data_IF_825757530414
#
_entry.id   IF_825757530414
#
_cell.length_a   1.000
_cell.length_b   1.000
_cell.length_c   1.000
_cell.angle_alpha   90.00
_cell.angle_beta   90.00
_cell.angle_gamma   90.00
#
_symmetry.space_group_name_H-M   'P 1'
#
loop_
_entity.id
_entity.type
_entity.pdbx_description
1 polymer ?
#
# COMPACT_ATOMS: atom_id res chain seq x y z
N UNK A 1 -15.28 14.39 2.19
CA UNK A 1 -14.87 14.87 1.01
C UNK A 1 -13.11 14.72 0.74
N UNK A 2 -13.39 13.87 -0.02
CA UNK A 2 -12.27 13.06 -0.90
C UNK A 2 -10.88 14.12 -1.41
N UNK A 3 -9.79 13.94 -1.07
CA UNK A 3 -8.91 14.95 -1.56
C UNK A 3 -9.21 15.35 -2.61
N UNK A 4 -9.19 14.60 -4.00
CA UNK A 4 -9.69 14.83 -5.18
C UNK A 4 -10.66 15.79 -5.11
N UNK A 5 -11.72 15.26 -4.97
CA UNK A 5 -13.29 16.82 -4.90
C UNK A 5 -12.88 17.80 -3.75
N UNK A 6 -11.60 17.66 -3.16
CA UNK A 6 -11.38 19.82 -2.56
C UNK A 6 -10.16 19.92 -3.88
N UNK A 7 -9.83 19.30 -4.62
CA UNK A 7 -8.71 19.82 -5.34
C UNK A 7 -10.16 20.26 -6.52
N UNK A 8 -10.61 19.51 -6.92
CA UNK A 8 -12.09 20.25 -8.52
C UNK A 8 -12.34 21.50 -7.76
N UNK A 9 -12.79 21.17 -6.47
CA UNK A 9 -13.96 22.87 -5.86
C UNK A 9 -12.79 23.48 -6.01
N UNK A 10 -11.56 23.13 -5.85
CA UNK A 10 -10.68 24.65 -5.76
C UNK A 10 -10.28 25.51 -6.65
N UNK A 11 -10.63 24.08 -7.96
CA UNK A 11 -10.34 24.79 -9.28
C UNK A 11 -11.51 25.41 -9.87
N UNK A 12 -12.73 24.89 -9.63
CA UNK A 12 -14.14 25.39 -9.78
C UNK A 12 -14.34 26.94 -8.97
N UNK A 13 -13.64 26.87 -8.15
CA UNK A 13 -13.96 28.44 -7.32
C UNK A 13 -12.89 29.17 -7.59
N UNK A 14 -11.60 29.02 -8.35
CA UNK A 14 -10.60 29.43 -8.99
C UNK A 14 -11.22 30.39 -10.63
N UNK A 15 -11.84 29.31 -11.14
CA UNK A 15 -12.03 29.87 -12.66
C UNK A 15 -13.58 30.69 -12.02
N UNK A 16 -14.24 30.22 -11.26
CA UNK A 16 -15.60 31.29 -11.14
C UNK A 16 -14.92 32.66 -10.59
N UNK A 17 -13.76 33.17 -9.92
CA UNK A 17 -13.10 34.11 -9.62
C UNK A 17 -12.77 35.49 -10.66
N UNK A 18 -11.81 34.37 -11.56
CA UNK A 18 -11.64 34.83 -13.15
C UNK A 18 -12.63 34.97 -13.86
N UNK A 19 -14.38 34.66 -14.07
CA UNK A 19 -15.13 34.89 -14.06
C UNK A 19 -15.79 36.35 -13.55
N UNK A 20 -15.85 36.22 -12.63
CA UNK A 20 -15.65 37.53 -11.37
C UNK A 20 -15.33 38.82 -12.11
N UNK A 21 -13.70 38.27 -11.83
CA UNK A 21 -12.83 39.51 -11.78
C UNK A 21 -13.30 39.96 -13.52
N UNK A 22 -13.69 39.41 -14.86
CA UNK A 22 -14.28 39.44 -16.19
C UNK A 22 -15.44 40.87 -15.75
N UNK A 23 -16.41 40.14 -14.70
CA UNK A 23 -17.89 40.80 -14.92
C UNK A 23 -17.63 42.06 -14.41
N UNK A 24 -16.78 41.91 -13.08
CA UNK A 24 -16.28 43.76 -12.21
C UNK A 24 -15.84 44.46 -13.40
N UNK A 25 -15.09 44.34 -14.19
CA UNK A 25 -14.46 45.11 -15.13
C UNK A 25 -15.20 45.58 -16.34
N UNK A 26 -16.11 45.26 -16.53
CA UNK A 26 -17.37 45.14 -17.52
C UNK A 26 -18.35 45.74 -16.83
N UNK A 27 -18.74 45.53 -15.59
CA UNK A 27 -19.76 46.39 -14.74
C UNK A 27 -19.49 47.93 -14.61
N UNK A 28 -17.90 48.20 -14.31
CA UNK A 28 -17.38 49.71 -13.56
C UNK A 28 -16.92 50.44 -15.13
N UNK A 29 -16.95 49.76 -16.60
CA UNK A 29 -16.76 50.51 -17.84
C UNK A 29 -17.47 50.24 -18.92
N UNK A 30 -18.11 49.49 -19.03
CA UNK A 30 -19.36 49.13 -19.72
C UNK A 30 -20.53 49.63 -19.30
N UNK A 31 -21.64 50.29 -20.39
CA UNK A 31 -22.80 50.91 -19.92
C UNK A 31 -24.02 50.38 -19.67
N UNK A 32 -23.58 48.47 -19.88
CA UNK A 32 -24.27 47.52 -19.68
C UNK A 32 -25.32 47.05 -18.36
N UNK A 33 -26.41 47.74 -18.30
CA UNK A 33 -27.56 47.95 -16.82
C UNK A 33 -27.66 46.39 -16.75
N UNK A 34 -26.94 45.30 -17.41
CA UNK A 34 -27.25 43.82 -17.60
C UNK A 34 -26.60 43.24 -16.30
N UNK A 35 -27.21 42.47 -14.92
CA UNK A 35 -26.65 41.45 -14.57
C UNK A 35 -25.79 42.39 -13.08
N UNK A 36 -26.27 42.61 -11.68
CA UNK A 36 -25.38 42.05 -10.53
C UNK A 36 -25.13 43.62 -9.85
N UNK A 37 -25.65 44.15 -9.04
CA UNK A 37 -25.27 45.77 -8.33
C UNK A 37 -23.81 45.20 -8.05
N UNK A 38 -22.67 46.06 -8.77
CA UNK A 38 -21.26 46.28 -7.90
C UNK A 38 -21.06 45.53 -7.11
N UNK A 39 -21.86 46.23 -5.58
CA UNK A 39 -21.66 45.75 -4.69
C UNK A 39 -21.82 44.13 -4.47
N UNK A 40 -22.95 43.72 -5.26
CA UNK A 40 -22.73 41.89 -4.93
C UNK A 40 -21.84 41.53 -5.92
N UNK A 41 -21.12 41.94 -6.84
CA UNK A 41 -20.01 41.35 -7.43
C UNK A 41 -18.63 41.33 -6.48
N UNK A 42 -18.88 42.78 -5.72
CA UNK A 42 -17.80 42.90 -4.41
C UNK A 42 -17.65 41.69 -3.70
N UNK A 43 -19.03 41.77 -3.27
CA UNK A 43 -19.30 40.50 -2.02
C UNK A 43 -18.85 39.31 -2.82
N UNK A 44 -19.32 38.75 -4.25
CA UNK A 44 -19.38 37.54 -4.39
C UNK A 44 -17.35 37.30 -4.72
N UNK A 45 -16.87 38.34 -4.84
CA UNK A 45 -15.04 37.81 -4.91
C UNK A 45 -14.63 38.33 -3.70
N UNK A 46 -15.30 38.29 -2.45
CA UNK A 46 -14.79 38.15 -1.04
C UNK A 46 -15.06 36.96 -0.65
N UNK A 47 -16.56 36.17 -1.10
CA UNK A 47 -17.01 34.67 -0.83
C UNK A 47 -16.01 34.02 -1.57
N UNK A 48 -15.63 34.00 -2.96
CA UNK A 48 -14.67 33.48 -3.15
C UNK A 48 -13.01 33.24 -2.54
N UNK A 49 -12.83 34.25 -2.58
CA UNK A 49 -11.56 34.64 -1.94
C UNK A 49 -11.47 33.38 -0.09
N UNK A 50 -12.70 33.91 0.79
CA UNK A 50 -13.37 33.18 1.74
C UNK A 50 -13.31 31.56 1.71
N UNK A 51 -13.83 31.44 0.78
CA UNK A 51 -14.09 29.88 -0.07
C UNK A 51 -12.44 29.16 -0.01
N UNK A 52 -11.85 30.25 -0.62
CA UNK A 52 -10.47 29.59 -1.08
C UNK A 52 -9.63 29.00 -0.08
N UNK A 53 -9.59 29.86 1.09
CA UNK A 53 -9.48 30.38 2.58
C UNK A 53 -9.91 28.92 3.09
N UNK A 54 -10.47 28.95 3.14
CA UNK A 54 -11.36 27.63 3.89
C UNK A 54 -11.07 26.12 3.24
N UNK A 55 -11.17 26.30 1.90
CA UNK A 55 -10.81 25.11 0.94
C UNK A 55 -9.54 24.55 1.30
N UNK A 56 -8.56 25.72 1.65
CA UNK A 56 -7.34 25.89 1.96
C UNK A 56 -6.75 24.98 3.16
N UNK A 57 -7.32 25.89 4.01
CA UNK A 57 -7.61 25.15 5.49
C UNK A 57 -7.76 23.74 5.73
N UNK A 58 -9.03 23.71 5.00
CA UNK A 58 -9.18 21.76 4.93
C UNK A 58 -8.59 21.26 4.33
N UNK A 59 -7.69 21.44 3.34
CA UNK A 59 -6.16 20.86 2.44
C UNK A 59 -5.36 20.94 3.42
N UNK A 60 -4.97 21.69 4.56
CA UNK A 60 -4.27 21.50 5.66
C UNK A 60 -5.03 21.22 6.31
N UNK A 61 -6.00 20.37 7.07
CA UNK A 61 -6.38 19.99 7.92
C UNK A 61 -6.75 18.54 7.32
N UNK A 62 -7.18 17.69 6.09
CA UNK A 62 -6.96 16.68 5.15
C UNK A 62 -5.66 15.79 5.44
N UNK A 63 -4.49 17.02 6.06
CA UNK A 63 -3.26 16.40 6.29
C UNK A 63 -3.51 15.75 8.12
N UNK A 64 -4.52 15.86 8.34
CA UNK A 64 -4.58 14.64 9.86
C UNK A 64 -4.57 13.26 9.24
N UNK A 65 -5.49 13.06 8.28
CA UNK A 65 -4.66 12.15 7.26
C UNK A 65 -3.78 11.77 6.67
N UNK A 66 -3.05 12.54 6.17
CA UNK A 66 -1.34 12.16 5.86
C UNK A 66 -0.91 11.66 6.75
N UNK A 67 -0.66 12.66 7.66
CA UNK A 67 0.10 11.73 9.20
C UNK A 67 -0.68 10.55 9.58
N UNK A 68 -1.76 10.15 9.50
CA UNK A 68 -1.99 9.04 9.72
C UNK A 68 -1.61 8.35 8.50
N UNK A 69 -1.82 8.25 7.20
CA UNK A 69 -0.92 7.61 6.39
C UNK A 69 0.04 7.50 6.08
N UNK A 70 0.67 8.31 6.81
CA UNK A 70 2.35 8.50 7.19
C UNK A 70 2.68 7.02 8.26
N UNK A 71 2.29 7.50 9.43
CA UNK A 71 2.42 6.31 10.59
C UNK A 71 1.81 5.23 9.94
N UNK A 72 0.74 4.88 9.70
CA UNK A 72 0.13 3.62 8.76
C UNK A 72 1.50 2.87 8.37
N UNK A 73 2.13 3.72 6.87
CA UNK A 73 3.17 3.40 6.18
C UNK A 73 4.27 2.51 7.30
N UNK A 74 4.43 3.89 7.95
CA UNK A 74 5.73 3.40 9.43
C UNK A 74 5.21 2.05 10.23
N UNK A 75 4.24 1.62 10.36
CA UNK A 75 3.51 0.92 10.75
C UNK A 75 3.77 -0.48 10.11
N UNK A 76 2.96 -0.56 8.75
CA UNK A 76 3.74 -1.32 8.09
C UNK A 76 4.86 -1.83 7.77
N UNK A 77 5.85 -0.98 6.95
CA UNK A 77 7.08 -1.22 7.13
C UNK A 77 7.99 -1.54 8.41
N UNK A 78 7.44 -1.28 9.44
CA UNK A 78 7.99 -2.15 10.46
C UNK A 78 7.28 -3.76 10.59
N UNK A 79 6.21 -3.79 10.60
CA UNK A 79 6.16 -5.36 10.31
C UNK A 79 6.49 -5.55 9.87
N UNK A 80 6.55 -5.76 8.08
CA UNK A 80 7.61 -5.74 6.97
C UNK A 80 8.40 -6.78 7.89
N UNK A 81 9.42 -5.39 8.16
CA UNK A 81 10.72 -5.53 8.75
C UNK A 81 10.99 -7.11 9.72
N UNK A 82 9.42 -7.12 11.09
CA UNK A 82 9.87 -8.26 11.61
C UNK A 82 9.41 -9.45 10.86
N UNK A 83 8.92 -9.70 9.63
CA UNK A 83 8.22 -10.28 9.22
C UNK A 83 9.61 -11.41 8.29
N UNK A 84 10.58 -10.17 7.69
CA UNK A 84 11.67 -10.12 7.38
C UNK A 84 12.90 -11.00 7.97
N UNK A 85 12.90 -10.74 9.42
CA UNK A 85 13.60 -11.37 10.35
C UNK A 85 13.05 -12.59 10.72
N UNK A 86 11.80 -12.88 11.08
CA UNK A 86 11.39 -13.86 11.10
C UNK A 86 11.68 -15.20 10.44
N UNK A 87 11.35 -14.46 8.43
CA UNK A 87 11.55 -15.45 7.86
C UNK A 87 12.70 -16.00 7.55
N UNK A 88 14.05 -15.16 7.03
CA UNK A 88 15.44 -15.54 7.81
C UNK A 88 15.74 -15.99 8.74
N UNK A 89 15.09 -16.35 9.98
CA UNK A 89 15.77 -17.25 11.51
C UNK A 89 15.10 -18.58 10.51
N UNK A 90 13.56 -18.74 9.75
CA UNK A 90 13.21 -20.01 9.48
C UNK A 90 13.82 -20.50 8.74
N UNK A 91 14.73 -19.91 7.34
CA UNK A 91 15.27 -20.07 6.25
C UNK A 91 16.76 -20.84 7.04
N UNK A 92 17.38 -20.09 8.46
CA UNK A 92 18.24 -20.89 8.86
C UNK A 92 18.46 -21.51 9.48
N UNK A 93 16.99 -22.02 10.57
CA UNK A 93 16.54 -23.11 11.14
C UNK A 93 16.07 -24.21 10.03
N UNK A 94 15.96 -24.66 9.06
CA UNK A 94 15.31 -25.32 7.99
C UNK A 94 16.68 -25.59 7.78
N UNK A 95 18.31 -25.19 7.39
CA UNK A 95 19.45 -25.27 7.23
C UNK A 95 19.53 -26.01 8.06
N UNK A 96 19.72 -26.07 9.34
CA UNK A 96 19.89 -26.49 10.44
C UNK A 96 19.69 -27.81 10.38
N UNK A 97 18.97 -28.41 9.94
CA UNK A 97 18.17 -29.89 10.11
C UNK A 97 18.59 -30.81 8.69
N UNK A 98 19.70 -30.34 8.15
CA UNK A 98 20.23 -30.95 7.31
C UNK A 98 21.13 -32.14 7.93
N UNK A 99 20.87 -33.68 7.02
CA UNK A 99 21.64 -34.69 7.82
C UNK A 99 23.45 -34.52 7.85
N UNK A 100 24.18 -34.26 8.54
CA UNK A 100 25.69 -34.30 7.65
C UNK A 100 25.96 -35.72 7.22
N UNK A 101 26.79 -35.20 5.90
CA UNK A 101 26.85 -36.45 4.78
C UNK A 101 27.56 -37.56 5.70
N UNK A 102 27.29 -38.67 5.35
CA UNK A 102 28.09 -40.08 6.58
C UNK A 102 29.96 -39.42 6.18
N UNK A 103 30.11 -38.97 7.70
CA UNK A 103 31.77 -39.14 8.23
C UNK A 103 32.33 -40.56 7.62
N UNK A 104 32.99 -40.94 6.47
CA UNK A 104 33.34 -42.31 6.47
C UNK A 104 33.96 -42.99 7.98
N UNK A 105 33.15 -43.60 8.73
CA UNK A 105 33.23 -43.74 9.95
C UNK A 105 34.95 -44.53 9.80
N UNK A 106 35.24 -43.71 10.70
CA UNK A 106 36.54 -43.71 11.88
C UNK A 106 36.86 -45.04 12.22
N UNK A 107 36.77 -46.12 11.52
CA UNK A 107 37.48 -47.46 11.91
C UNK A 107 38.28 -47.92 13.52
N UNK A 108 37.91 -47.81 13.78
CA UNK A 108 38.17 -48.35 15.70
C UNK A 108 37.02 -48.82 16.25
N UNK A 109 37.28 -50.28 16.30
CA UNK A 109 37.26 -51.13 17.20
C UNK A 109 36.23 -52.26 16.82
N UNK A 110 37.26 -53.34 16.18
CA UNK A 110 36.58 -54.27 15.45
C UNK A 110 36.39 -55.32 17.00
N UNK A 111 35.26 -55.29 16.94
CA UNK A 111 34.52 -56.20 18.62
C UNK A 111 34.31 -57.58 17.80
N UNK A 112 36.06 -58.38 17.82
CA UNK A 112 35.93 -59.65 17.23
C UNK A 112 35.27 -60.58 17.79
N UNK A 113 34.23 -61.17 17.53
CA UNK A 113 33.62 -61.99 17.58
C UNK A 113 34.26 -63.72 17.55
N UNK A 114 35.40 -63.90 18.63
CA UNK A 114 35.96 -65.16 18.66
C UNK A 114 34.92 -66.54 18.51
N UNK A 115 35.38 -67.18 17.24
CA UNK A 115 34.34 -68.10 16.50
C UNK A 115 35.16 -69.56 16.70
N UNK A 116 34.87 -70.28 18.03
CA UNK A 116 35.92 -71.44 17.95
C UNK A 116 36.04 -72.76 17.63
N UNK A 117 35.95 -73.42 16.56
CA UNK A 117 35.83 -74.34 15.94
C UNK A 117 36.58 -76.17 16.24
N UNK A 118 35.56 -76.54 16.88
CA UNK A 118 36.63 -77.90 17.68
C UNK A 118 35.75 -78.86 16.79
N UNK A 119 35.22 -79.32 15.27
CA UNK A 119 34.71 -80.23 14.69
C UNK A 119 36.11 -80.66 14.20
N UNK A 120 36.87 -79.45 13.77
CA UNK A 120 38.54 -79.85 13.06
C UNK A 120 39.61 -80.41 14.12
N UNK A 121 39.63 -80.26 15.21
CA UNK A 121 40.05 -81.35 15.84
C UNK A 121 39.66 -82.83 15.75
N UNK A 122 38.54 -82.99 15.66
CA UNK A 122 37.70 -84.19 16.00
C UNK A 122 37.84 -85.18 14.24
N UNK A 123 37.57 -84.18 13.33
CA UNK A 123 37.98 -84.24 11.92
C UNK A 123 39.89 -84.85 11.67
N UNK A 124 40.46 -83.99 12.42
CA UNK A 124 41.79 -84.63 12.23
C UNK A 124 42.14 -85.72 12.85
N UNK A 125 41.32 -85.82 13.81
CA UNK A 125 41.70 -87.48 14.29
C UNK A 125 41.25 -88.43 14.06
N UNK A 126 40.28 -88.67 13.02
CA UNK A 126 39.76 -89.25 12.09
C UNK A 126 40.33 -89.50 10.99
N UNK A 127 40.93 -88.49 10.70
CA UNK A 127 41.81 -88.43 9.17
C UNK A 127 43.43 -89.20 9.68
N UNK A 128 43.65 -89.05 11.15
CA UNK A 128 44.94 -89.49 11.66
C UNK A 128 44.89 -91.17 11.67
N UNK A 129 43.21 -91.50 11.85
CA UNK A 129 43.31 -92.96 12.24
C UNK A 129 43.24 -93.72 11.17
N UNK A 130 42.31 -92.96 9.91
CA UNK A 130 42.01 -93.51 8.27
C UNK A 130 42.54 -93.22 7.48
N UNK A 131 43.92 -92.25 7.46
CA UNK A 131 44.38 -91.90 6.41
C UNK A 131 43.44 -91.06 5.45
N UNK A 132 43.84 -89.94 4.87
CA UNK A 132 42.86 -89.27 3.88
C UNK A 132 42.80 -90.04 2.37
N UNK A 133 43.75 -90.74 1.76
CA UNK A 133 43.65 -91.81 0.96
C UNK A 133 42.61 -92.96 1.03
N UNK A 134 41.85 -93.10 2.73
CA UNK A 134 40.82 -94.47 2.84
C UNK A 134 39.64 -93.94 3.15
N UNK A 135 39.59 -92.25 2.83
CA UNK A 135 37.87 -91.66 2.95
C UNK A 135 37.38 -92.02 1.87
N UNK A 136 35.99 -92.21 2.15
CA UNK A 136 35.21 -91.69 0.84
C UNK A 136 35.16 -90.78 -0.09
N UNK A 137 35.66 -89.74 -0.12
CA UNK A 137 35.91 -88.94 -0.60
C UNK A 137 36.76 -88.77 -1.38
N UNK A 138 37.68 -89.74 -1.62
CA UNK A 138 38.83 -90.61 -2.29
C UNK A 138 38.07 -90.93 -3.54
N UNK A 139 37.85 -91.24 -5.14
CA UNK A 139 37.38 -91.38 -6.13
C UNK A 139 38.14 -93.12 -6.53
N UNK A 140 38.62 -93.65 -6.09
CA UNK A 140 39.91 -95.08 -6.14
C UNK A 140 38.41 -96.02 -5.68
N UNK A 141 38.18 -96.60 -6.55
CA UNK A 141 36.77 -97.89 -5.81
C UNK A 141 37.25 -98.80 -5.16
N UNK A 142 38.75 -98.58 -4.25
CA UNK A 142 39.22 -99.74 -3.21
C UNK A 142 38.81 -99.09 -2.26
N UNK A 143 37.74 -98.83 -1.70
CA UNK A 143 37.29 -98.68 -0.23
C UNK A 143 37.80 -99.57 0.92
N UNK A 144 39.13 -98.71 1.23
CA UNK A 144 39.82 -99.42 2.45
C UNK A 144 39.74 -99.96 3.74
N UNK A 145 37.88 -99.45 4.00
CA UNK A 145 36.80 -100.03 5.14
C UNK A 145 37.05 -101.50 4.99
N UNK A 146 37.54 -102.04 4.38
CA UNK A 146 37.23 -103.87 4.71
C UNK A 146 38.88 -104.10 5.67
N UNK A 147 39.85 -103.24 5.92
CA UNK A 147 40.61 -103.81 6.51
C UNK A 147 40.99 -103.16 8.09
N UNK A 148 39.78 -102.53 8.73
CA UNK A 148 40.23 -101.75 9.81
C UNK A 148 39.46 -103.06 10.65
N UNK A 149 39.82 -103.16 11.84
CA UNK A 149 39.67 -103.86 12.55
C UNK A 149 37.97 -103.24 13.59
N UNK A 150 37.26 -104.28 14.65
CA UNK A 150 35.60 -103.72 14.89
C UNK A 150 36.20 -102.98 15.89
N UNK A 151 37.02 -102.54 16.40
CA UNK A 151 37.47 -101.62 17.38
C UNK A 151 37.76 -100.17 16.74
N UNK A 152 38.80 -100.28 15.78
CA UNK A 152 38.79 -99.27 15.12
C UNK A 152 37.81 -98.62 14.25
N UNK A 153 36.74 -99.42 14.05
CA UNK A 153 35.26 -98.94 13.14
C UNK A 153 34.43 -98.18 14.08
N UNK A 154 34.39 -98.76 15.18
CA UNK A 154 33.66 -98.12 16.43
C UNK A 154 33.72 -97.16 17.05
N UNK A 155 35.18 -96.60 17.26
CA UNK A 155 36.01 -95.36 17.51
C UNK A 155 35.72 -94.57 16.63
N UNK A 156 36.12 -95.00 14.59
CA UNK A 156 36.34 -93.84 14.01
C UNK A 156 34.68 -93.56 13.61
N UNK A 157 33.78 -94.29 14.68
CA UNK A 157 32.05 -94.08 14.23
C UNK A 157 32.01 -93.08 15.39
N UNK A 158 32.55 -93.01 16.67
CA UNK A 158 32.62 -92.17 17.57
C UNK A 158 32.82 -90.82 17.73
N UNK A 159 34.48 -90.86 16.71
CA UNK A 159 35.03 -89.44 16.75
C UNK A 159 34.11 -88.85 15.60
N UNK A 160 33.60 -89.67 14.56
CA UNK A 160 32.62 -88.52 13.11
C UNK A 160 31.48 -88.62 13.78
N UNK A 161 30.69 -89.14 14.33
CA UNK A 161 29.55 -88.69 15.11
C UNK A 161 30.43 -87.33 16.40
N UNK A 162 31.46 -87.20 16.68
CA UNK A 162 31.34 -86.56 17.75
C UNK A 162 31.69 -85.14 16.87
N UNK A 163 32.30 -85.05 16.08
CA UNK A 163 32.59 -84.27 14.91
C UNK A 163 31.78 -83.69 14.35
N UNK A 164 30.17 -84.42 13.69
CA UNK A 164 29.18 -84.08 13.44
C UNK A 164 28.34 -83.01 14.21
N UNK A 165 28.66 -83.75 15.62
CA UNK A 165 27.63 -83.23 16.84
C UNK A 165 28.65 -81.56 17.18
N UNK A 166 29.90 -81.24 16.92
CA UNK A 166 30.28 -80.22 16.94
C UNK A 166 30.06 -79.15 15.55
N UNK A 167 30.00 -79.74 14.62
CA UNK A 167 29.66 -78.83 13.63
C UNK A 167 27.96 -78.34 13.76
N UNK A 168 27.52 -79.29 13.96
CA UNK A 168 25.75 -78.69 14.04
C UNK A 168 25.84 -77.76 15.18
N UNK A 169 26.75 -77.58 16.29
CA UNK A 169 26.48 -76.70 17.19
C UNK A 169 27.45 -75.59 17.03
N UNK A 170 28.02 -75.18 16.01
CA UNK A 170 28.90 -74.44 15.47
C UNK A 170 28.07 -73.31 14.41
N UNK A 171 27.30 -74.62 13.64
CA UNK A 171 26.30 -73.69 12.69
C UNK A 171 24.72 -73.02 13.89
N UNK A 172 24.48 -73.72 14.64
CA UNK A 172 23.51 -73.49 15.41
C UNK A 172 23.90 -71.98 15.90
N UNK A 173 25.28 -71.84 16.42
CA UNK A 173 26.26 -70.29 16.89
C UNK A 173 25.84 -69.70 15.96
N UNK A 174 26.36 -69.79 14.58
CA UNK A 174 26.26 -68.63 13.86
C UNK A 174 25.02 -68.60 13.31
N UNK A 175 24.09 -69.37 12.89
CA UNK A 175 22.40 -68.80 12.87
C UNK A 175 21.96 -68.06 13.91
N UNK A 176 22.02 -68.39 15.34
CA UNK A 176 21.71 -67.25 16.54
C UNK A 176 22.14 -66.42 16.21
N UNK A 177 23.85 -66.01 15.91
CA UNK A 177 24.21 -64.78 15.72
C UNK A 177 23.84 -64.14 15.07
N UNK A 178 23.69 -64.61 13.38
CA UNK A 178 23.24 -64.19 12.38
C UNK A 178 21.46 -63.77 12.70
N UNK A 179 20.95 -64.35 13.15
CA UNK A 179 19.06 -63.89 13.80
C UNK A 179 19.70 -62.59 14.72
N UNK A 180 20.39 -62.53 15.22
CA UNK A 180 20.48 -61.45 16.29
C UNK A 180 20.65 -60.29 15.25
N UNK A 181 21.93 -60.24 14.44
CA UNK A 181 22.31 -58.88 13.27
C UNK A 181 21.32 -58.50 12.44
N UNK A 182 19.92 -59.63 12.16
CA UNK A 182 19.11 -59.68 11.22
C UNK A 182 17.64 -58.64 12.26
N UNK A 183 17.67 -58.66 13.68
CA UNK A 183 16.78 -58.20 14.14
C UNK A 183 17.14 -56.71 14.67
N UNK A 184 18.64 -56.71 14.86
CA UNK A 184 19.25 -55.30 14.87
C UNK A 184 19.03 -54.49 13.43
N UNK A 185 19.62 -55.31 12.01
CA UNK A 185 19.44 -54.49 11.26
C UNK A 185 17.56 -53.95 10.55
N UNK A 186 16.86 -54.91 11.09
CA UNK A 186 15.26 -54.39 11.45
C UNK A 186 15.02 -53.32 11.84
N UNK A 187 15.47 -53.36 13.39
CA UNK A 187 15.38 -52.12 14.39
C UNK A 187 15.60 -50.93 14.44
N UNK A 188 17.32 -51.15 13.13
CA UNK A 188 18.02 -49.79 13.10
C UNK A 188 17.10 -48.91 11.60
N UNK A 189 16.88 -50.02 11.08
CA UNK A 189 15.97 -49.52 9.92
C UNK A 189 14.55 -48.96 9.93
N UNK A 190 13.96 -49.50 11.01
CA UNK A 190 13.03 -49.06 11.51
C UNK A 190 12.62 -47.67 12.13
N UNK A 191 14.04 -47.16 12.96
CA UNK A 191 14.63 -45.92 13.65
C UNK A 191 15.27 -45.15 12.82
N UNK A 192 15.46 -45.37 11.85
CA UNK A 192 16.14 -44.64 10.85
C UNK A 192 14.52 -44.28 9.87
N UNK A 193 13.65 -44.68 9.60
CA UNK A 193 12.77 -44.43 8.74
C UNK A 193 11.35 -43.84 10.07
N UNK A 194 11.72 -43.66 10.62
CA UNK A 194 10.96 -43.14 11.87
C UNK A 194 11.41 -41.74 12.29
N UNK A 195 12.97 -41.61 12.45
CA UNK A 195 13.50 -40.52 12.16
C UNK A 195 13.52 -39.77 11.22
N UNK A 196 13.62 -40.25 10.09
CA UNK A 196 13.31 -39.58 8.80
C UNK A 196 12.09 -39.05 8.75
N UNK A 197 11.47 -39.59 9.20
CA UNK A 197 9.50 -39.34 8.81
C UNK A 197 9.47 -38.07 9.93
N UNK A 198 9.79 -37.59 11.51
CA UNK A 198 9.78 -37.16 12.60
C UNK A 198 10.51 -35.43 11.52
N UNK A 199 11.74 -35.72 10.84
CA UNK A 199 12.72 -34.46 9.88
C UNK A 199 11.74 -34.16 9.05
N UNK A 200 11.06 -35.07 8.39
CA UNK A 200 10.08 -34.40 7.23
C UNK A 200 9.49 -33.66 7.78
N UNK A 201 8.65 -33.93 8.95
CA UNK A 201 7.32 -33.27 9.26
C UNK A 201 7.93 -32.19 9.92
N UNK A 202 9.22 -31.88 10.20
CA UNK A 202 9.37 -30.56 10.94
C UNK A 202 9.80 -29.63 10.20
N UNK A 203 10.77 -30.35 8.82
CA UNK A 203 11.03 -29.34 7.85
C UNK A 203 9.78 -28.80 7.12
N UNK A 204 8.91 -29.88 6.68
CA UNK A 204 7.19 -29.11 6.10
C UNK A 204 6.56 -28.15 6.91
N UNK A 205 6.59 -28.51 8.11
CA UNK A 205 6.18 -27.31 8.89
C UNK A 205 7.00 -26.35 9.07
N UNK A 206 8.02 -25.86 9.11
CA UNK A 206 8.70 -24.70 8.92
C UNK A 206 8.72 -24.27 7.20
N UNK A 207 8.62 -25.15 6.23
CA UNK A 207 7.80 -24.95 5.00
C UNK A 207 6.47 -23.74 4.77
N UNK A 208 5.47 -24.67 5.82
CA UNK A 208 4.31 -24.08 6.14
C UNK A 208 4.21 -22.67 6.55
N UNK A 209 5.27 -22.26 7.71
CA UNK A 209 5.45 -21.14 8.04
C UNK A 209 6.18 -20.09 7.35
N UNK A 210 6.97 -20.08 6.64
CA UNK A 210 7.42 -19.54 5.49
C UNK A 210 6.70 -19.14 4.45
N UNK A 211 5.95 -20.18 3.58
CA UNK A 211 4.60 -19.52 2.77
C UNK A 211 3.53 -18.65 3.68
N UNK A 212 3.22 -19.00 5.00
CA UNK A 212 2.37 -18.19 5.70
C UNK A 212 2.88 -16.87 5.81
N UNK A 213 4.20 -16.33 6.03
CA UNK A 213 5.12 -15.56 5.94
C UNK A 213 5.03 -14.56 4.46
N UNK A 214 5.05 -15.51 3.77
CA UNK A 214 5.15 -15.02 2.01
C UNK A 214 3.92 -13.91 1.70
N UNK A 215 2.63 -15.44 2.38
CA UNK A 215 1.21 -14.66 2.04
C UNK A 215 1.34 -13.17 2.96
N UNK A 216 1.72 -13.09 4.07
CA UNK A 216 1.51 -12.05 5.09
C UNK A 216 2.19 -10.93 4.50
N UNK A 217 3.36 -10.72 3.64
CA UNK A 217 4.47 -9.97 3.24
C UNK A 217 3.54 -9.42 1.66
N UNK A 218 2.90 -10.47 0.98
CA UNK A 218 2.07 -9.88 -0.37
C UNK A 218 1.32 -9.20 0.17
N UNK A 219 0.35 -9.53 1.16
CA UNK A 219 -0.82 -8.94 1.82
C UNK A 219 -0.58 -7.19 1.97
N UNK A 220 0.54 -7.41 2.93
CA UNK A 220 1.25 -6.38 3.05
C UNK A 220 1.26 -4.95 2.20
N UNK A 221 2.16 -5.46 0.88
CA UNK A 221 2.88 -4.82 -0.31
C UNK A 221 1.68 -4.37 -1.10
N UNK A 222 0.51 -5.07 -1.11
CA UNK A 222 -0.71 -4.72 -1.75
C UNK A 222 -1.19 -3.24 -1.02
N UNK A 223 -1.34 -3.46 0.16
CA UNK A 223 -2.00 -2.58 1.21
C UNK A 223 -1.22 -1.69 1.10
N UNK A 224 0.17 -1.44 0.87
CA UNK A 224 1.17 -0.11 0.79
C UNK A 224 0.83 0.66 -0.67
N UNK A 225 0.20 -0.59 -1.75
CA UNK A 225 0.08 -0.21 -3.23
C UNK A 225 1.03 -0.48 -4.40
N UNK A 226 2.28 -1.46 -3.56
CA UNK A 226 3.54 -2.09 -4.57
C UNK A 226 3.34 -2.34 -5.33
N UNK A 227 2.17 -3.97 -5.13
CA UNK A 227 1.57 -4.80 -5.67
C UNK A 227 0.25 -4.13 -6.14
N UNK A 228 -0.44 -4.64 -7.69
CA UNK A 228 -1.39 -4.49 -7.60
C UNK A 228 -2.35 -5.45 -7.34
N UNK A 229 -3.49 -4.45 -7.02
CA UNK A 229 -4.76 -5.69 -6.26
C UNK A 229 -5.20 -6.31 -7.71
N UNK A 230 -5.10 -7.89 -7.26
CA UNK A 230 -5.76 -8.56 -8.42
C UNK A 230 -7.23 -8.08 -8.49
N UNK A 231 -8.05 -8.12 -9.60
CA UNK A 231 -9.37 -8.48 -10.42
C UNK A 231 -9.66 -9.42 -8.85
N UNK A 232 -11.12 -8.97 -8.55
CA UNK A 232 -12.13 -10.28 -7.80
C UNK A 232 -12.15 -11.56 -8.84
N UNK A 233 -11.35 -12.19 -8.60
CA UNK A 233 -11.86 -13.69 -9.84
C UNK A 233 -12.83 -14.43 -9.02
N UNK A 234 -13.96 -14.10 -9.38
CA UNK A 234 -15.29 -14.30 -9.13
C UNK A 234 -15.07 -16.12 -9.80
N UNK A 235 -14.51 -17.01 -8.95
CA UNK A 235 -14.17 -18.37 -9.49
C UNK A 235 -13.66 -19.54 -8.60
N UNK A 236 -14.46 -20.58 -8.08
CA UNK A 236 -14.08 -21.47 -7.48
C UNK A 236 -13.13 -22.47 -7.62
N UNK A 237 -12.51 -22.47 -8.74
CA UNK A 237 -11.48 -22.69 -9.16
C UNK A 237 -10.44 -21.82 -9.96
N UNK A 238 -10.58 -20.66 -9.71
CA UNK A 238 -9.10 -19.66 -9.64
C UNK A 238 -7.79 -20.69 -8.98
N UNK A 239 -6.94 -21.08 -9.77
CA UNK A 239 -5.76 -21.02 -9.25
C UNK A 239 -4.93 -20.44 -8.92
N UNK A 240 -4.57 -20.29 -7.60
CA UNK A 240 -3.74 -19.07 -7.10
C UNK A 240 -2.68 -19.23 -8.11
N UNK A 241 -2.56 -18.13 -8.82
CA UNK A 241 -1.41 -17.02 -9.53
C UNK A 241 -0.58 -17.03 -8.36
N UNK A 242 0.21 -18.13 -7.54
CA UNK A 242 1.03 -17.32 -6.31
C UNK A 242 1.77 -16.32 -7.43
N UNK A 243 1.84 -15.01 -6.69
CA UNK A 243 2.96 -13.77 -6.99
C UNK A 243 4.05 -14.46 -7.20
N UNK A 244 5.33 -14.46 -8.48
CA UNK A 244 6.30 -14.89 -8.11
C UNK A 244 7.36 -14.46 -7.41
N UNK A 245 7.93 -15.48 -5.91
CA UNK A 245 8.90 -14.73 -5.46
C UNK A 245 9.84 -13.50 -5.08
N UNK A 246 10.13 -13.40 -6.49
CA UNK A 246 10.48 -12.68 -7.54
C UNK A 246 9.82 -11.02 -7.70
N UNK A 247 9.00 -11.13 -7.81
CA UNK A 247 7.94 -9.95 -7.50
C UNK A 247 7.52 -9.41 -6.54
N UNK A 248 7.46 -10.12 -5.82
CA UNK A 248 7.34 -9.64 -3.76
C UNK A 248 8.80 -9.07 -3.85
N UNK A 249 10.08 -9.92 -3.92
CA UNK A 249 11.03 -9.15 -3.26
C UNK A 249 11.32 -8.01 -4.06
N UNK A 250 11.44 -7.91 -5.55
CA UNK A 250 11.70 -6.47 -5.83
C UNK A 250 11.02 -5.57 -5.52
N UNK A 251 9.31 -5.80 -5.52
CA UNK A 251 8.35 -4.74 -4.81
C UNK A 251 9.25 -4.42 -2.75
N UNK A 252 9.23 -5.34 -2.41
CA UNK A 252 10.11 -5.29 -0.81
C UNK A 252 11.30 -4.10 -1.11
N UNK A 253 12.30 -4.23 -2.34
CA UNK A 253 13.51 -4.05 -2.98
C UNK A 253 13.14 -1.73 -2.60
N UNK A 254 11.87 -2.13 -3.18
CA UNK A 254 11.91 -0.79 -3.88
C UNK A 254 10.77 -0.04 -2.02
N UNK A 255 10.35 -0.90 -1.71
CA UNK A 255 9.37 -0.17 -0.51
C UNK A 255 10.21 0.89 0.51
N UNK A 256 11.49 1.09 0.52
CA UNK A 256 12.25 1.83 1.42
C UNK A 256 12.35 3.30 0.65
N UNK A 257 12.32 3.30 -0.85
CA UNK A 257 12.40 4.59 -1.55
C UNK A 257 11.12 4.92 -2.14
N UNK A 258 10.45 4.22 -2.24
CA UNK A 258 8.52 4.53 -2.67
C UNK A 258 8.00 5.57 -1.03
N UNK A 259 8.73 4.63 -0.12
CA UNK A 259 7.90 5.41 1.18
C UNK A 259 8.72 6.72 1.66
N UNK A 260 9.94 6.68 1.16
CA UNK A 260 10.93 8.17 1.15
C UNK A 260 10.39 9.05 0.23
N UNK A 261 10.08 8.53 -0.97
CA UNK A 261 9.54 9.54 -1.95
C UNK A 261 8.55 9.82 -1.51
N UNK A 262 7.55 8.70 -1.17
CA UNK A 262 6.01 9.59 -1.26
C UNK A 262 5.81 10.70 0.33
N UNK A 263 6.80 10.17 1.52
CA UNK A 263 6.74 10.87 2.60
C UNK A 263 7.12 12.40 2.11
N UNK A 264 8.18 12.57 0.98
CA UNK A 264 8.74 13.48 0.65
C UNK A 264 7.77 14.44 -0.34
N UNK A 265 7.10 14.22 -0.89
CA UNK A 265 5.73 14.43 -1.78
C UNK A 265 4.94 15.13 -1.13
N UNK A 266 4.50 14.15 0.35
CA UNK A 266 3.19 14.21 1.10
C UNK A 266 4.14 15.69 1.61
N UNK A 267 5.15 15.92 1.86
CA UNK A 267 5.96 16.90 3.08
C UNK A 267 6.09 18.53 2.27
N UNK A 268 6.21 18.31 0.97
CA UNK A 268 6.21 19.21 -0.17
C UNK A 268 5.15 20.02 0.03
N UNK A 269 3.82 19.10 -0.68
CA UNK A 269 2.38 19.77 -0.62
C UNK A 269 1.84 20.44 0.40
N UNK A 270 2.49 19.90 1.65
CA UNK A 270 2.44 20.69 2.96
C UNK A 270 2.57 22.25 2.60
N UNK A 271 4.22 22.05 2.46
CA UNK A 271 5.19 23.25 2.45
C UNK A 271 4.06 24.85 1.59
N UNK A 272 3.86 23.89 0.55
CA UNK A 272 3.12 24.36 -0.65
C UNK A 272 1.89 25.27 -0.23
N UNK A 273 1.29 24.32 0.40
CA UNK A 273 -0.30 24.76 1.39
C UNK A 273 -0.31 25.80 2.23
N UNK A 274 0.77 25.31 3.12
CA UNK A 274 1.22 26.22 3.73
C UNK A 274 1.69 27.57 3.49
N UNK A 275 2.01 28.30 2.72
CA UNK A 275 2.65 29.19 2.17
C UNK A 275 1.55 30.02 1.08
N UNK A 276 0.54 29.39 0.60
CA UNK A 276 -0.52 29.61 0.08
C UNK A 276 -1.93 30.14 0.63
N UNK A 277 -1.90 29.32 2.11
CA UNK A 277 -2.72 29.75 3.21
C UNK A 277 -2.23 31.38 3.43
N UNK A 278 -0.84 31.97 3.42
CA UNK A 278 -0.68 33.44 3.66
C UNK A 278 -0.64 34.25 2.59
N UNK A 279 -0.69 33.68 1.78
CA UNK A 279 -1.27 34.67 0.64
C UNK A 279 -2.41 34.40 0.26
N UNK A 280 -3.43 33.51 0.04
CA UNK A 280 -4.75 33.78 0.23
C UNK A 280 -5.22 34.64 1.34
N UNK A 281 -4.80 34.68 2.31
CA UNK A 281 -5.47 35.43 3.82
C UNK A 281 -5.18 36.79 3.44
N UNK A 282 -3.77 36.94 2.87
CA UNK A 282 -3.42 38.22 2.31
C UNK A 282 -3.80 38.68 1.22
N UNK A 283 -4.80 38.32 0.44
CA UNK A 283 -5.57 38.59 -0.62
C UNK A 283 -7.01 38.58 0.04
N UNK A 284 -7.18 38.25 1.20
CA UNK A 284 -8.63 38.31 1.32
C UNK A 284 -8.70 39.68 2.12
N UNK A 285 -7.98 39.99 3.20
CA UNK A 285 -7.30 40.86 3.61
C UNK A 285 -7.48 42.39 3.03
N UNK A 286 -6.85 42.14 1.85
CA UNK A 286 -6.69 43.06 1.41
C UNK A 286 -7.83 43.88 0.31
N UNK A 287 -8.57 43.40 -0.32
CA UNK A 287 -10.05 42.87 -0.82
C UNK A 287 -10.76 43.59 0.10
N UNK A 288 -10.99 43.16 1.63
CA UNK A 288 -11.85 43.43 2.58
C UNK A 288 -11.32 45.12 2.17
N UNK A 289 -10.28 45.19 2.77
CA UNK A 289 -10.03 46.63 3.25
C UNK A 289 -10.74 47.82 2.08
N UNK A 290 -10.17 47.49 1.08
CA UNK A 290 -10.29 47.98 -0.38
C UNK A 290 -11.82 48.06 -0.55
N UNK A 291 -12.88 46.83 -0.57
CA UNK A 291 -14.03 46.84 -0.39
C UNK A 291 -15.10 47.83 0.73
N UNK A 292 -14.03 47.64 1.51
CA UNK A 292 -14.73 48.94 3.15
C UNK A 292 -14.25 50.55 2.65
N UNK A 293 -13.44 50.25 1.84
CA UNK A 293 -12.49 52.38 1.85
C UNK A 293 -13.89 52.44 0.83
N UNK A 294 -14.36 51.38 -0.90
CA UNK A 294 -14.93 52.11 -1.45
C UNK A 294 -16.57 52.04 -0.57
N UNK A 295 -16.70 51.26 -0.03
CA UNK A 295 -18.19 51.23 0.62
C UNK A 295 -18.55 52.79 1.58
N UNK A 296 -17.54 52.83 2.50
CA UNK A 296 -17.72 54.35 2.82
C UNK A 296 -17.44 55.09 2.06
N UNK A 297 -16.53 55.70 1.25
CA UNK A 297 -16.88 56.39 0.31
C UNK A 297 -18.26 56.77 -0.70
N UNK A 298 -18.87 55.18 -1.19
CA UNK A 298 -20.11 55.41 -2.14
C UNK A 298 -20.81 55.60 -0.47
N UNK A 299 -21.15 55.27 0.89
CA UNK A 299 -22.33 55.70 1.68
C UNK A 299 -21.79 57.37 2.13
N UNK A 300 -20.65 57.80 2.24
CA UNK A 300 -20.33 59.47 2.30
C UNK A 300 -20.97 60.37 1.43
N UNK A 301 -20.78 59.76 0.01
CA UNK A 301 -21.37 60.28 -1.38
C UNK A 301 -23.09 60.74 -1.76
N UNK A 302 -23.31 59.50 -1.06
CA UNK A 302 -25.08 58.99 -0.91
C UNK A 302 -25.40 59.85 0.39
N UNK A 303 -25.05 59.74 1.24
CA UNK A 303 -25.50 60.68 2.32
C UNK A 303 -25.29 62.70 2.42
N UNK A 304 -24.04 62.61 1.52
CA UNK A 304 -23.66 64.25 1.07
C UNK A 304 -25.20 64.81 -0.13
N UNK A 305 -25.30 63.43 -0.94
CA UNK A 305 -25.96 64.08 -1.69
C UNK A 305 -27.53 64.18 -1.67
N UNK A 306 -27.90 63.44 -0.57
CA UNK A 306 -29.21 63.24 0.09
C UNK A 306 -29.64 64.53 1.17
N UNK A 307 -28.25 64.81 2.05
CA UNK A 307 -28.40 65.79 2.93
C UNK A 307 -28.59 67.10 2.57
N UNK A 308 -27.76 67.64 1.19
CA UNK A 308 -27.27 68.81 0.72
C UNK A 308 -27.56 69.40 -0.59
N UNK A 309 -28.77 69.73 -1.00
CA UNK A 309 -29.20 70.23 -2.64
C UNK A 309 -28.28 70.27 -3.61
N UNK A 310 -27.25 70.39 -3.15
CA UNK A 310 -25.93 70.90 -4.17
C UNK A 310 -24.57 70.42 -3.01
N UNK A 311 -24.02 69.37 -3.92
CA UNK A 311 -22.79 68.47 -3.36
C UNK A 311 -21.21 70.03 -4.00
N UNK A 312 -21.05 70.18 -3.12
CA UNK A 312 -19.84 70.92 -3.56
C UNK A 312 -18.76 70.21 -4.44
N UNK A 313 -18.28 70.20 -6.00
CA UNK A 313 -17.35 69.12 -6.46
C UNK A 313 -16.07 69.34 -5.85
N UNK A 314 -15.17 70.60 -4.96
CA UNK A 314 -14.12 70.35 -4.63
C UNK A 314 -14.22 69.53 -3.13
N UNK A 315 -15.52 69.45 -2.98
CA UNK A 315 -15.13 68.63 -1.38
C UNK A 315 -15.14 66.68 -2.10
N UNK A 316 -16.28 66.79 -3.00
CA UNK A 316 -15.90 65.42 -3.46
C UNK A 316 -14.43 65.06 -4.30
N UNK A 317 -13.98 65.71 -4.83
CA UNK A 317 -12.90 65.71 -5.39
C UNK A 317 -11.40 65.33 -4.08
N UNK A 318 -11.22 65.79 -3.21
CA UNK A 318 -10.53 65.75 -1.83
C UNK A 318 -11.19 64.51 -1.60
N UNK A 319 -12.48 63.77 -1.02
CA UNK A 319 -12.76 62.36 -0.69
C UNK A 319 -12.47 61.44 -1.51
N UNK A 320 -12.55 61.33 -3.26
CA UNK A 320 -12.15 60.42 -3.88
C UNK A 320 -10.44 60.35 -3.99
N UNK A 321 -9.64 61.99 -4.07
CA UNK A 321 -8.26 61.29 -3.89
C UNK A 321 -7.99 60.78 -2.84
N UNK A 322 -8.58 61.44 -1.38
CA UNK A 322 -8.25 60.62 0.07
C UNK A 322 -8.19 58.82 0.06
N UNK A 323 -9.61 58.83 -1.00
CA UNK A 323 -10.45 57.04 -0.71
C UNK A 323 -9.12 56.45 -1.60
N UNK A 324 -8.38 57.24 -3.43
CA UNK A 324 -6.95 56.51 -4.30
C UNK A 324 -6.03 56.99 -3.20
N UNK A 325 -5.92 57.28 -2.67
CA UNK A 325 -4.14 57.37 -1.62
C UNK A 325 -4.15 56.09 -0.79
N UNK A 326 -5.38 56.05 0.20
CA UNK A 326 -5.30 55.10 0.45
C UNK A 326 -5.63 53.38 0.35
N UNK A 327 -5.91 53.75 -0.97
CA UNK A 327 -6.03 52.24 -1.76
C UNK A 327 -4.76 51.76 -2.18
N UNK A 328 -3.97 53.03 -2.76
CA UNK A 328 -2.75 52.45 -2.77
C UNK A 328 -1.85 52.62 -2.19
N UNK A 329 -2.21 52.38 -0.76
CA UNK A 329 -1.37 52.59 0.90
C UNK A 329 -1.19 50.94 0.97
N UNK A 330 -2.43 50.47 0.85
CA UNK A 330 -2.72 48.89 0.95
C UNK A 330 -2.06 47.85 -0.08
N UNK A 331 -1.09 47.21 0.88
CA UNK A 331 -0.47 46.23 -0.06
C UNK A 331 -0.79 45.17 -0.80
N UNK A 332 -1.36 45.19 -2.01
CA UNK A 332 -1.58 44.26 -2.40
C UNK A 332 -0.83 43.48 -3.49
N UNK A 333 0.20 43.71 -3.79
CA UNK A 333 1.59 43.60 -5.11
C UNK A 333 1.37 42.24 -4.81
N UNK A 334 1.09 41.21 -3.66
CA UNK A 334 1.67 40.45 -3.64
C UNK A 334 0.83 39.46 -3.69
N UNK A 335 -0.75 40.18 -4.49
CA UNK A 335 -1.66 39.21 -4.73
C UNK A 335 -1.80 38.69 -6.22
N UNK A 336 -2.95 37.77 -6.00
CA UNK A 336 -3.27 36.90 -7.50
C UNK A 336 -3.67 38.02 -8.56
N UNK A 337 -2.85 37.61 -9.92
CA UNK A 337 -3.07 38.47 -10.51
C UNK A 337 -4.45 39.06 -10.97
N UNK A 338 -5.35 38.52 -10.61
CA UNK A 338 -7.00 38.45 -10.98
C UNK A 338 -7.69 39.64 -9.58
N UNK A 339 -6.87 39.24 -8.67
CA UNK A 339 -7.14 40.54 -7.41
C UNK A 339 -6.66 42.16 -7.69
N UNK A 340 -5.07 41.83 -8.13
CA UNK A 340 -4.71 43.21 -8.58
C UNK A 340 -5.31 43.38 -9.69
N UNK A 341 -6.02 43.01 -10.64
CA UNK A 341 -6.52 43.73 -11.79
C UNK A 341 -7.87 44.18 -11.25
N UNK A 342 -8.65 43.49 -10.49
CA UNK A 342 -10.05 44.36 -9.64
C UNK A 342 -9.56 45.54 -8.91
N UNK A 343 -8.64 45.17 -8.38
CA UNK A 343 -8.04 46.77 -7.20
C UNK A 343 -7.90 47.91 -8.27
N UNK A 344 -6.97 47.27 -9.79
CA UNK A 344 -6.97 48.48 -10.41
C UNK A 344 -7.58 48.76 -11.22
N UNK A 345 -8.92 47.76 -11.33
CA UNK A 345 -10.28 48.55 -12.58
C UNK A 345 -10.87 49.72 -11.35
N UNK A 346 -10.93 49.36 -10.07
CA UNK A 346 -11.14 49.97 -9.17
C UNK A 346 -10.62 51.51 -8.82
N UNK A 347 -9.63 51.90 -8.82
CA UNK A 347 -8.56 52.95 -8.83
C UNK A 347 -8.78 54.00 -10.36
N UNK A 348 -9.19 52.94 -11.14
CA UNK A 348 -9.12 53.42 -12.62
C UNK A 348 -10.97 53.86 -13.05
N UNK A 349 -11.69 53.47 -12.33
CA UNK A 349 -12.71 54.30 -12.68
C UNK A 349 -13.11 55.38 -11.03
N UNK A 350 -12.46 55.06 -9.97
CA UNK A 350 -12.42 56.71 -9.36
C UNK A 350 -11.79 57.92 -9.80
N UNK A 351 -10.61 57.50 -10.49
CA UNK A 351 -9.90 58.53 -11.66
C UNK A 351 -10.82 58.78 -12.68
N UNK A 352 -11.55 58.20 -13.93
CA UNK A 352 -12.44 58.61 -14.13
C UNK A 352 -13.01 59.40 -13.39
N UNK A 353 -13.87 59.17 -12.84
CA UNK A 353 -14.99 59.65 -11.68
C UNK A 353 -14.33 60.91 -11.38
N UNK A 354 -13.28 60.82 -10.53
CA UNK A 354 -12.45 62.42 -10.70
C UNK A 354 -12.67 63.21 -11.47
N UNK A 355 -12.59 62.56 -13.13
CA UNK A 355 -12.01 63.77 -14.36
C UNK A 355 -13.07 64.04 -14.31
N UNK A 356 -14.69 63.77 -14.22
CA UNK A 356 -15.99 64.07 -14.72
C UNK A 356 -16.47 65.38 -14.23
N UNK A 357 -16.19 65.24 -12.70
CA UNK A 357 -16.21 66.14 -11.61
C UNK A 357 -16.03 67.76 -12.17
N UNK A 358 -14.29 67.61 -12.80
CA UNK A 358 -13.78 68.97 -13.21
C UNK A 358 -14.28 69.34 -14.38
N UNK A 359 -15.12 68.75 -15.48
CA UNK A 359 -15.38 69.26 -16.59
C UNK A 359 -16.70 70.29 -15.78
N UNK A 360 -16.74 71.00 -15.08
CA UNK A 360 -17.40 72.43 -14.87
C UNK A 360 -17.53 73.07 -16.18
N UNK A 361 -17.81 73.05 -17.13
CA UNK A 361 -18.06 74.05 -18.18
C UNK A 361 -17.70 73.53 -19.58
N UNK A 362 -18.81 73.19 -19.91
CA UNK A 362 -19.32 73.48 -21.93
C UNK A 362 -20.16 72.61 -21.69
N UNK A 363 -21.43 72.62 -21.62
CA UNK A 363 -22.94 72.39 -22.25
C UNK A 363 -22.76 73.41 -23.44
N UNK A 364 -22.56 72.42 -24.51
CA UNK A 364 -22.86 72.69 -25.90
C UNK A 364 -24.22 73.08 -26.11
N UNK A 365 -24.78 73.37 -27.35
CA UNK A 365 -25.98 73.55 -27.59
C UNK A 365 -27.05 72.31 -27.94
N UNK A 366 -28.27 72.19 -27.46
CA UNK A 366 -28.92 71.19 -27.76
C UNK A 366 -29.59 71.66 -29.08
N UNK A 367 -29.22 70.35 -29.91
CA UNK A 367 -29.42 70.23 -31.04
C UNK A 367 -30.80 69.01 -30.34
N UNK A 368 -31.99 69.29 -30.36
CA UNK A 368 -33.27 68.73 -30.97
C UNK A 368 -32.76 67.85 -32.39
N UNK A 369 -33.17 66.60 -32.46
CA UNK A 369 -33.84 65.98 -33.53
C UNK A 369 -34.41 64.93 -33.05
N UNK A 370 -36.15 65.21 -32.98
CA UNK A 370 -36.80 64.78 -32.98
C UNK A 370 -37.20 63.17 -34.04
N UNK A 371 -37.81 62.15 -33.10
CA UNK A 371 -38.27 60.96 -33.06
C UNK A 371 -38.80 60.84 -34.67
N UNK A 372 -37.75 59.64 -34.96
CA UNK A 372 -38.88 58.52 -36.26
C UNK A 372 -38.74 57.35 -35.63
N UNK A 373 -40.20 56.79 -35.43
CA UNK A 373 -40.86 55.39 -35.03
C UNK A 373 -40.30 54.42 -35.59
N UNK A 374 -39.86 53.26 -35.19
CA UNK A 374 -40.80 52.39 -35.53
C UNK A 374 -40.95 50.80 -34.52
N UNK A 375 -41.81 50.91 -33.83
CA UNK A 375 -41.90 49.12 -32.99
C UNK A 375 -41.92 48.75 -34.18
N UNK A 376 -41.49 46.97 -34.16
CA UNK A 376 -42.55 46.24 -33.41
C UNK A 376 -42.29 44.70 -32.83
N UNK A 377 -43.38 44.47 -31.98
CA UNK A 377 -43.75 43.59 -31.49
C UNK A 377 -42.56 42.12 -31.60
N UNK A 378 -42.26 41.50 -31.06
CA UNK A 378 -42.39 39.95 -31.01
C UNK A 378 -42.37 39.53 -29.69
N UNK A 379 -43.76 39.09 -29.51
CA UNK A 379 -43.90 37.88 -28.76
C UNK A 379 -43.03 36.67 -28.55
N UNK A 380 -42.32 36.44 -27.49
CA UNK A 380 -42.21 34.97 -27.11
C UNK A 380 -42.01 34.75 -25.57
N UNK A 381 -43.15 34.19 -25.07
CA UNK A 381 -43.05 33.04 -24.61
C UNK A 381 -41.58 32.80 -23.00
N UNK A 382 -42.18 33.13 -22.08
CA UNK A 382 -41.44 32.40 -20.94
C UNK A 382 -40.45 30.82 -20.68
N UNK A 383 -39.57 30.82 -20.36
CA UNK A 383 -39.28 29.68 -18.97
C UNK A 383 -38.68 30.18 -17.83
N UNK A 384 -39.27 29.97 -16.83
CA UNK A 384 -38.50 30.30 -15.32
C UNK A 384 -37.09 28.91 -15.87
N UNK A 385 -35.88 30.36 -15.13
CA UNK A 385 -34.85 29.40 -14.73
C UNK A 385 -35.32 28.64 -13.40
N UNK A 386 -34.33 27.41 -13.02
CA UNK A 386 -35.11 26.41 -11.96
C UNK A 386 -34.72 26.82 -10.33
N UNK A 387 -35.90 26.57 -9.72
CA UNK A 387 -35.81 27.10 -8.13
C UNK A 387 -34.65 25.98 -7.41
N UNK A 388 -33.71 25.99 -7.43
CA UNK A 388 -32.68 25.32 -6.63
C UNK A 388 -31.98 25.58 -5.42
N UNK A 389 -33.11 25.82 -4.13
CA UNK A 389 -33.09 26.63 -2.87
C UNK A 389 -32.18 25.01 -1.97
N UNK A 390 -30.97 24.63 -1.94
CA UNK A 390 -30.48 23.67 -1.34
C UNK A 390 -30.55 24.30 0.24
N UNK A 391 -32.12 23.88 0.78
CA UNK A 391 -32.81 23.52 2.02
C UNK A 391 -32.36 22.25 2.54
N UNK A 392 -31.33 22.06 3.92
CA UNK A 392 -31.39 21.09 4.80
C UNK A 392 -32.59 20.65 4.65
N UNK A 393 -33.00 19.38 4.58
CA UNK A 393 -33.47 18.58 5.47
C UNK A 393 -33.74 17.07 4.59
N UNK A 394 -33.39 16.24 4.53
CA UNK A 394 -33.58 15.12 3.58
C UNK A 394 -32.87 13.54 4.42
N UNK A 395 -33.20 13.23 5.23
CA UNK A 395 -32.66 11.70 5.99
C UNK A 395 -33.37 10.67 5.22
N UNK A 396 -32.82 9.97 4.53
CA UNK A 396 -33.97 8.47 3.89
C UNK A 396 -34.04 7.64 4.88
N UNK A 397 -34.90 7.48 5.82
CA UNK A 397 -35.62 6.20 5.95
C UNK A 397 -35.19 5.00 5.55
N UNK A 398 -34.55 4.21 5.78
CA UNK A 398 -34.54 2.46 4.59
C UNK A 398 -36.32 2.25 4.22
N UNK A 399 -36.29 1.46 3.52
CA UNK A 399 -37.59 0.97 2.90
C UNK A 399 -37.20 -0.76 3.34
N UNK A 400 -38.58 -0.82 4.42
CA UNK A 400 -38.28 -2.05 4.69
C UNK A 400 -39.18 -3.06 4.31
N UNK A 401 -38.88 -4.28 3.64
CA UNK A 401 -39.66 -5.20 2.57
C UNK A 401 -40.08 -5.94 3.63
N UNK A 402 -41.73 -5.72 3.72
CA UNK A 402 -42.47 -6.76 3.93
C UNK A 402 -42.72 -8.21 3.49
N UNK A 403 -42.76 -8.79 3.46
CA UNK A 403 -43.00 -9.74 2.79
C UNK A 403 -43.69 -11.10 3.27
N UNK A 404 -45.08 -11.13 3.21
CA UNK A 404 -45.75 -11.73 3.41
C UNK A 404 -45.85 -13.43 3.39
N UNK A 405 -45.72 -13.60 4.92
CA UNK A 405 -45.95 -15.60 4.85
C UNK A 405 -47.28 -15.66 4.55
N UNK A 406 -47.63 -16.51 3.41
CA UNK A 406 -48.64 -17.30 3.69
C UNK A 406 -48.98 -18.90 3.91
N UNK A 407 -49.42 -19.14 4.44
CA UNK A 407 -49.47 -20.94 5.22
C UNK A 407 -49.21 -21.68 3.63
#
# INVERSE_FOLDING_TARGET
MNLEELLEKREEISQYLRILGRSHHRALFENDAGSGSLNQLRRNIKICLSDLCKLNMWLIDHNGGIRKNIKSMEKQENKLMKLEAKRRMLVEEKASWTIPGISALKSTDSNSIRITRKHQEALNAYIGNVGISNTSLNDTKESAAGNLSKEELIENIATLREANLCVEQEINQLEVLLSSLKKDQAFISKEISALESNLRGRTLAIDVEIENIDIARAALLRKVGLLKDKPPENGIFASRRKESVEDVDIAQSQLGEFTRARKAALGEMLTFHKEESGQLTQQLEAWKEIFELLSSLEENIHKKLISESKADPIELHQLIDSTINKISEVSYENCSSEVIACIKDEIRALELARGQLSIGKKTRGVERLAAVSENPSFLITGTSPPKVGITKNLVPLTPTTDGKKSV
#
